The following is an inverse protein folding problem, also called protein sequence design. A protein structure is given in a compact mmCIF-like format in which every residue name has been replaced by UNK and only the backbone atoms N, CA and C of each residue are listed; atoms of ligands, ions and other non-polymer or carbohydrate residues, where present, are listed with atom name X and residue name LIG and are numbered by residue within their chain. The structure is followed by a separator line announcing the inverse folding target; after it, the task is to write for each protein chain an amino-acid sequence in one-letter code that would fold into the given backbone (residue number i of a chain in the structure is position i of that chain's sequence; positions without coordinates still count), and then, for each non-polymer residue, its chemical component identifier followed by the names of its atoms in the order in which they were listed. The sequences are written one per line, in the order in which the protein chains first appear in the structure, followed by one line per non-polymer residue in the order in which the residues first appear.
data_IF_825464681288
#
_entry.id   IF_825464681288
#
_cell.length_a   1.000
_cell.length_b   1.000
_cell.length_c   1.000
_cell.angle_alpha   90.00
_cell.angle_beta   90.00
_cell.angle_gamma   90.00
#
_symmetry.space_group_name_H-M   'P 1'
#
loop_
_entity.id
_entity.type
_entity.pdbx_description
1 polymer ?
#
# COMPACT_ATOMS: atom_id res chain seq x y z
N UNK A 1 -12.89 7.86 -21.35
CA UNK A 1 -12.33 8.48 -19.54
C UNK A 1 -13.15 7.69 -18.51
N UNK A 2 -12.93 7.13 -17.40
CA UNK A 2 -13.63 6.72 -16.50
C UNK A 2 -13.88 8.16 -15.57
N UNK A 3 -15.24 8.11 -15.26
CA UNK A 3 -15.91 9.32 -14.28
C UNK A 3 -15.52 8.62 -13.30
N UNK A 4 -15.34 9.43 -11.95
CA UNK A 4 -15.51 8.98 -11.08
C UNK A 4 -16.69 8.76 -10.46
N UNK A 5 -16.75 7.15 -9.07
CA UNK A 5 -17.64 6.65 -8.78
C UNK A 5 -18.64 7.49 -8.17
N UNK A 6 -19.78 7.36 -8.31
CA UNK A 6 -20.97 8.26 -7.80
C UNK A 6 -20.79 8.06 -6.17
N UNK A 7 -20.72 6.96 -5.75
CA UNK A 7 -20.68 6.49 -3.96
C UNK A 7 -18.56 6.99 -3.45
N UNK A 8 -17.90 7.73 -4.03
CA UNK A 8 -15.95 8.07 -4.17
C UNK A 8 -16.21 7.57 -2.47
N UNK A 9 -16.77 8.97 -1.87
CA UNK A 9 -16.11 9.10 -0.84
C UNK A 9 -16.97 8.01 0.75
N UNK A 10 -18.07 7.27 0.05
CA UNK A 10 -18.39 6.51 1.37
C UNK A 10 -17.31 4.99 0.90
N UNK A 11 -16.71 5.06 -0.37
CA UNK A 11 -15.73 3.94 -0.96
C UNK A 11 -14.20 4.30 -0.13
N UNK A 12 -13.96 5.24 -0.62
CA UNK A 12 -12.97 6.02 0.34
C UNK A 12 -12.85 5.50 2.29
N UNK A 13 -14.15 5.80 2.56
CA UNK A 13 -14.44 6.04 3.96
C UNK A 13 -14.61 4.19 4.08
N UNK A 14 -14.35 3.46 3.58
CA UNK A 14 -14.65 1.81 3.97
C UNK A 14 -13.26 1.32 3.75
N UNK A 15 -12.76 1.82 2.64
CA UNK A 15 -11.04 1.30 2.66
C UNK A 15 -10.36 1.65 4.01
N UNK A 16 -10.61 3.34 4.01
CA UNK A 16 -9.81 3.86 5.77
C UNK A 16 -10.12 3.29 6.69
N UNK A 17 -11.31 2.50 6.98
CA UNK A 17 -11.91 1.65 8.00
C UNK A 17 -11.56 0.29 8.06
N UNK A 18 -11.32 -0.24 6.72
CA UNK A 18 -11.05 -1.67 6.57
C UNK A 18 -8.79 -1.77 6.74
N UNK A 19 -8.80 -0.51 6.40
CA UNK A 19 -7.19 -0.11 6.63
C UNK A 19 -6.61 1.25 6.86
N UNK A 20 -6.41 0.92 8.38
CA UNK A 20 -6.39 2.92 9.08
C UNK A 20 -4.92 3.16 8.74
N UNK A 21 -4.15 2.38 8.10
CA UNK A 21 -2.76 2.83 8.48
C UNK A 21 -2.13 3.14 6.70
N UNK A 22 -3.30 3.40 5.79
CA UNK A 22 -2.82 3.65 4.72
C UNK A 22 -3.86 4.86 4.13
N UNK A 23 -3.15 5.86 3.47
CA UNK A 23 -4.43 6.40 3.14
C UNK A 23 -4.83 6.49 1.48
N UNK A 24 -6.21 6.55 1.74
CA UNK A 24 -6.43 5.80 -0.15
C UNK A 24 -7.02 7.45 -0.56
N UNK A 25 -7.01 7.51 -2.13
CA UNK A 25 -7.61 8.22 -2.80
C UNK A 25 -7.95 7.73 -4.44
N UNK A 26 -8.67 8.66 -5.13
CA UNK A 26 -9.08 7.89 -6.61
C UNK A 26 -8.85 9.02 -7.37
N UNK A 27 -7.85 8.87 -8.25
CA UNK A 27 -6.76 10.13 -9.45
C UNK A 27 -7.50 9.89 -10.81
N UNK A 28 -7.73 10.43 -11.83
CA UNK A 28 -8.21 9.83 -12.91
C UNK A 28 -6.97 10.96 -14.18
N UNK A 29 -5.51 10.54 -13.69
CA UNK A 29 -4.81 10.71 -14.51
C UNK A 29 -4.33 9.69 -15.76
N UNK A 30 -3.91 10.23 -16.73
CA UNK A 30 -3.60 9.69 -18.16
C UNK A 30 -2.21 8.82 -18.37
N UNK A 31 -3.29 7.43 -18.51
CA UNK A 31 -1.73 6.33 -17.96
C UNK A 31 -2.12 5.96 -16.30
N UNK A 32 -2.48 5.95 -15.87
CA UNK A 32 -2.87 5.63 -14.38
C UNK A 32 -3.70 5.21 -13.93
N UNK A 33 -3.09 3.70 -12.97
CA UNK A 33 -4.42 2.79 -12.60
C UNK A 33 -5.18 4.14 -11.19
N UNK A 34 -6.53 4.24 -11.29
CA UNK A 34 -7.70 5.14 -10.68
C UNK A 34 -7.32 5.60 -8.91
N UNK A 35 -7.38 4.08 -8.63
CA UNK A 35 -7.30 3.56 -7.08
C UNK A 35 -5.76 3.83 -6.49
N UNK A 36 -5.21 4.32 -5.74
CA UNK A 36 -4.31 3.94 -5.30
C UNK A 36 -4.31 4.03 -3.57
N UNK A 37 -3.83 3.74 -2.76
CA UNK A 37 -3.14 3.89 -1.36
C UNK A 37 -1.68 3.59 -1.43
N UNK A 38 -1.17 4.69 0.11
CA UNK A 38 0.24 4.85 0.32
C UNK A 38 0.16 4.57 2.05
N UNK A 39 1.21 4.27 2.31
CA UNK A 39 1.32 4.25 3.80
C UNK A 39 1.38 5.66 4.50
N UNK A 40 1.27 5.55 5.54
CA UNK A 40 1.09 6.57 6.96
C UNK A 40 1.88 6.46 7.81
N UNK A 41 2.55 7.43 8.27
CA UNK A 41 2.87 8.40 7.67
C UNK A 41 3.79 8.39 6.69
N UNK A 42 3.94 9.41 5.24
CA UNK A 42 4.56 9.19 4.25
C UNK A 42 6.25 8.33 3.96
N UNK A 43 6.38 7.30 4.60
CA UNK A 43 7.72 6.83 4.65
C UNK A 43 7.60 5.29 4.95
N UNK A 44 8.88 4.75 3.79
CA UNK A 44 8.87 3.42 3.85
C UNK A 44 8.72 2.58 5.31
N UNK A 45 8.17 1.59 4.93
CA UNK A 45 8.03 0.76 6.46
C UNK A 45 9.59 0.31 6.67
N UNK A 46 10.10 0.56 7.57
CA UNK A 46 11.02 0.07 8.60
C UNK A 46 12.07 -1.50 8.06
N UNK A 47 11.14 -2.20 8.02
CA UNK A 47 11.48 -3.72 7.53
C UNK A 47 11.07 -4.24 6.36
N UNK A 48 10.88 -3.18 5.35
CA UNK A 48 10.98 -3.66 4.31
C UNK A 48 9.06 -3.80 4.00
N UNK A 49 8.60 -3.83 2.88
CA UNK A 49 6.99 -3.73 2.60
C UNK A 49 6.73 -2.80 1.55
N UNK A 50 5.39 -2.13 1.77
CA UNK A 50 4.56 -1.52 0.90
C UNK A 50 4.20 -0.79 1.16
N UNK A 51 5.34 -0.23 0.39
CA UNK A 51 5.14 1.78 0.85
C UNK A 51 3.85 2.58 -0.27
N UNK A 52 3.58 2.16 -1.41
CA UNK A 52 2.18 2.62 -2.40
C UNK A 52 2.00 1.62 -3.14
N UNK A 53 0.28 1.52 -3.37
CA UNK A 53 -0.03 0.29 -4.27
C UNK A 53 -1.33 1.08 -5.03
N UNK A 54 -1.57 0.97 -6.42
CA UNK A 54 -2.81 1.33 -7.77
C UNK A 54 -2.83 -0.36 -8.06
N UNK A 55 -4.69 0.11 -8.50
CA UNK A 55 -5.31 -0.60 -8.96
C UNK A 55 -6.50 0.20 -9.80
N UNK A 56 -6.83 -1.11 -10.64
CA UNK A 56 -7.68 -0.34 -11.56
C UNK A 56 -9.11 -0.29 -11.07
N UNK A 57 -9.36 -1.29 -9.62
CA UNK A 57 -10.56 -0.88 -8.95
C UNK A 57 -10.68 -0.97 -7.63
N UNK A 58 -11.56 -0.65 -6.48
CA UNK A 58 -11.80 -0.09 -5.67
C UNK A 58 -11.10 -2.04 -4.65
N UNK A 59 -12.04 -2.70 -5.34
CA UNK A 59 -11.63 -4.38 -5.05
C UNK A 59 -10.49 -4.70 -5.42
N UNK A 60 -9.87 -4.32 -6.43
CA UNK A 60 -8.66 -4.83 -6.81
C UNK A 60 -7.59 -4.06 -5.98
N UNK A 61 -8.05 -2.84 -5.33
CA UNK A 61 -7.01 -2.63 -4.57
C UNK A 61 -6.98 -3.02 -3.03
N UNK A 62 -8.56 -3.34 -2.72
CA UNK A 62 -8.37 -4.01 -1.07
C UNK A 62 -8.05 -5.58 -1.31
N UNK A 63 -8.19 -6.24 -1.89
CA UNK A 63 -7.04 -7.26 -2.31
C UNK A 63 -5.92 -7.59 -2.08
N UNK A 64 -5.28 -6.36 -3.39
CA UNK A 64 -3.81 -6.00 -2.53
C UNK A 64 -3.08 -5.48 -1.49
N UNK A 65 -4.27 -4.42 -0.97
CA UNK A 65 -3.71 -4.43 0.63
C UNK A 65 -4.10 -5.46 1.65
N UNK A 66 -5.21 -6.24 1.63
CA UNK A 66 -5.04 -7.74 2.52
C UNK A 66 -3.53 -8.37 2.54
N UNK A 67 -3.42 -8.59 0.94
CA UNK A 67 -1.79 -9.73 0.43
C UNK A 67 -0.62 -8.64 1.07
N UNK A 68 -0.89 -8.02 1.29
CA UNK A 68 0.58 -6.81 1.67
C UNK A 68 0.28 -7.21 3.35
N UNK A 69 -0.79 -6.38 3.33
CA UNK A 69 -0.54 -7.55 5.23
C UNK A 69 -0.43 -8.55 5.39
N UNK A 70 -1.09 -9.68 5.08
CA UNK A 70 -0.25 -11.08 4.82
C UNK A 70 1.28 -11.42 4.69
N UNK A 71 1.88 -10.70 3.81
CA UNK A 71 3.09 -10.45 3.41
C UNK A 71 3.78 -10.07 4.29
N UNK A 72 3.18 -8.61 5.15
CA UNK A 72 3.92 -7.90 5.80
C UNK A 72 4.35 -9.05 7.55
N UNK A 73 3.24 -9.64 7.70
CA UNK A 73 2.94 -10.23 8.72
C UNK A 73 3.49 -11.49 8.70
N UNK A 74 3.94 -11.90 7.54
CA UNK A 74 4.19 -13.19 7.78
C UNK A 74 6.08 -12.84 7.80
N UNK A 75 6.77 -11.77 7.81
CA UNK A 75 8.05 -11.29 7.74
C UNK A 75 8.53 -10.99 8.86
N UNK A 76 7.53 -11.25 9.72
CA UNK A 76 7.84 -10.80 11.64
C UNK A 76 8.43 -12.08 12.18
N UNK A 77 8.70 -13.34 11.19
CA UNK A 77 8.78 -14.57 11.87
C UNK A 77 10.20 -14.90 11.18
N UNK A 78 10.33 -14.73 10.45
CA UNK A 78 12.13 -14.62 10.32
C UNK A 78 13.27 -13.85 10.55
N UNK A 79 12.61 -12.45 10.87
CA UNK A 79 13.86 -11.72 11.59
C UNK A 79 14.10 -12.02 12.53
N UNK A 80 14.44 -13.15 13.43
CA UNK A 80 15.18 -13.29 14.81
C UNK A 80 16.20 -14.32 14.21
N UNK A 81 16.65 -14.19 13.13
CA UNK A 81 18.04 -15.04 12.69
C UNK A 81 19.08 -14.37 11.60
N UNK A 82 19.72 -13.95 12.25
CA UNK A 82 21.22 -13.49 11.05
C UNK A 82 20.72 -12.18 9.94
N UNK A 83 21.02 -11.34 10.70
CA UNK A 83 21.34 -9.78 9.67
C UNK A 83 23.28 -10.12 9.33
N UNK A 84 23.57 -9.83 8.05
CA UNK A 84 25.10 -9.87 7.90
C UNK A 84 25.07 -8.14 7.95
N UNK A 85 26.15 -7.67 8.75
CA UNK A 85 26.40 -6.59 8.57
C UNK A 85 26.94 -5.98 7.39
N UNK A 86 26.59 -5.62 6.47
CA UNK A 86 27.22 -5.28 4.68
C UNK A 86 28.01 -3.74 5.62
N UNK A 87 29.13 -3.86 5.79
CA UNK A 87 30.28 -2.94 5.97
C UNK A 87 30.18 -2.66 4.44
N UNK A 88 30.51 -1.36 4.32
CA UNK A 88 31.34 -0.51 2.71
C UNK A 88 30.44 -0.05 1.64
N UNK A 89 30.16 0.99 1.96
CA UNK A 89 30.34 2.08 0.53
C UNK A 89 31.69 2.83 0.92
N UNK A 90 32.22 2.55 -0.89
CA UNK A 90 33.57 3.15 -1.56
C UNK A 90 33.08 3.92 -2.20
N UNK A 91 33.66 5.41 -2.22
CA UNK A 91 32.70 6.66 -2.93
C UNK A 91 33.76 6.81 -4.40
#
# INVERSE_FOLDING_TARGET
MTSPPEDLDARLARLLKDFPEWACRYELYVNLLPWEAHRRPYRGPVNGGFAWIRAESEERLRELLAAAQEIEAGRGVEAAGDAPLHRGCVR
#
